data_IF_698711819996
#
_entry.id   IF_698711819996
#
_cell.length_a   1.000
_cell.length_b   1.000
_cell.length_c   1.000
_cell.angle_alpha   90.00
_cell.angle_beta   90.00
_cell.angle_gamma   90.00
#
_symmetry.space_group_name_H-M   'P 1'
#
loop_
_entity.id
_entity.type
_entity.pdbx_description
1 polymer ?
#
# COMPACT_ATOMS: atom_id res chain seq x y z
N UNK A 1 -5.92 -4.44 16.64
CA UNK A 1 -5.72 -5.27 15.38
C UNK A 1 -4.15 -5.58 15.34
N UNK A 2 -3.69 -5.91 14.55
CA UNK A 2 -2.86 -6.61 14.00
C UNK A 2 -2.48 -6.30 12.62
N UNK A 3 -1.81 -5.14 12.22
CA UNK A 3 -1.08 -4.67 11.15
C UNK A 3 -0.04 -5.72 10.53
N UNK A 4 -0.16 -5.83 9.21
CA UNK A 4 1.14 -6.36 8.66
C UNK A 4 1.82 -5.05 7.50
N UNK A 5 2.87 -5.42 7.24
CA UNK A 5 3.14 -4.38 5.85
C UNK A 5 3.28 -5.28 4.91
N UNK A 6 2.64 -4.67 3.83
CA UNK A 6 2.64 -4.69 2.53
C UNK A 6 3.14 -4.50 1.51
N UNK A 7 3.51 -4.58 0.28
CA UNK A 7 4.51 -4.06 -0.57
C UNK A 7 3.02 -3.81 -1.71
N UNK A 8 3.22 -2.64 -2.05
CA UNK A 8 2.31 -2.20 -3.13
C UNK A 8 3.22 -2.12 -4.50
N UNK A 9 2.54 -2.09 -5.51
CA UNK A 9 2.74 -1.75 -6.57
C UNK A 9 2.02 -1.05 -7.53
N UNK A 10 1.68 0.58 -7.42
CA UNK A 10 0.33 0.68 -8.34
C UNK A 10 0.86 1.48 -9.97
N UNK A 11 -0.21 1.29 -10.81
CA UNK A 11 0.03 2.02 -11.86
C UNK A 11 -0.85 3.52 -12.72
N UNK A 12 -0.25 4.33 -12.77
CA UNK A 12 -0.96 5.34 -12.78
C UNK A 12 -1.61 5.73 -13.62
N UNK A 13 -3.02 6.44 -13.73
CA UNK A 13 -4.05 6.52 -15.41
C UNK A 13 -2.76 6.56 -16.69
N UNK A 14 -2.88 6.19 -17.51
CA UNK A 14 -2.15 6.22 -18.73
C UNK A 14 -0.71 5.25 -18.71
N UNK A 15 -0.19 4.97 -17.68
CA UNK A 15 0.55 3.77 -17.78
C UNK A 15 2.06 4.92 -17.67
N UNK A 16 1.52 6.02 -17.24
CA UNK A 16 3.04 7.08 -17.37
C UNK A 16 4.07 6.57 -15.85
N UNK A 17 3.35 6.51 -14.68
CA UNK A 17 4.13 5.98 -13.41
C UNK A 17 3.64 4.49 -13.30
N UNK A 18 5.04 4.07 -12.69
CA UNK A 18 4.60 3.36 -11.57
C UNK A 18 5.40 3.69 -10.17
N UNK A 19 4.42 3.54 -9.18
CA UNK A 19 4.63 4.25 -7.95
C UNK A 19 5.16 2.59 -6.96
N UNK A 20 6.00 2.51 -6.44
CA UNK A 20 6.34 0.96 -5.57
C UNK A 20 6.35 1.93 -3.98
N UNK A 21 5.92 1.05 -2.94
CA UNK A 21 5.98 1.19 -1.69
C UNK A 21 5.44 0.11 -0.56
N UNK A 22 5.73 0.15 0.47
CA UNK A 22 5.30 -0.38 1.69
C UNK A 22 3.60 0.54 2.26
N UNK A 23 2.65 -0.55 2.87
CA UNK A 23 1.54 0.34 3.19
C UNK A 23 1.31 -1.13 4.29
N UNK A 24 1.00 0.15 5.83
CA UNK A 24 0.90 -0.91 6.50
C UNK A 24 -0.62 -1.41 6.34
N UNK A 25 -1.42 -2.15 6.83
CA UNK A 25 -2.58 -2.65 6.39
C UNK A 25 -3.04 -3.80 7.24
N UNK A 26 -4.23 -3.93 7.84
CA UNK A 26 -4.95 -5.66 8.75
C UNK A 26 -4.78 -6.17 7.26
N UNK A 27 -5.08 -5.86 6.36
CA UNK A 27 -5.49 -7.44 5.14
C UNK A 27 -5.38 -6.52 3.88
N UNK A 28 -4.53 -7.23 2.77
CA UNK A 28 -4.73 -6.72 1.07
C UNK A 28 -5.74 -6.13 0.41
N UNK A 29 -7.18 -6.57 0.95
CA UNK A 29 -8.03 -5.22 0.66
C UNK A 29 -7.79 -3.83 0.92
N UNK A 30 -7.61 -3.84 2.54
CA UNK A 30 -7.34 -2.70 2.93
C UNK A 30 -6.04 -1.78 2.03
N UNK A 31 -5.07 -2.54 2.38
CA UNK A 31 -4.13 -1.81 1.30
C UNK A 31 -4.21 -1.37 0.33
N UNK A 32 -5.11 -2.16 -0.28
CA UNK A 32 -5.28 -1.53 -1.82
C UNK A 32 -6.12 -0.43 -1.77
N UNK A 33 -7.59 -0.18 -0.70
CA UNK A 33 -8.21 1.16 -0.52
C UNK A 33 -7.18 2.19 -0.60
N UNK A 34 -6.18 1.72 0.87
CA UNK A 34 -5.48 3.06 1.14
C UNK A 34 -4.46 3.58 0.16
N UNK A 35 -3.54 2.56 -0.94
CA UNK A 35 -3.03 3.49 -1.96
C UNK A 35 -3.83 3.79 -3.33
N UNK A 36 -5.17 3.34 -3.49
CA UNK A 36 -5.69 3.63 -4.27
C UNK A 36 -6.40 5.43 -3.44
N UNK A 37 -6.44 5.27 -2.56
CA UNK A 37 -6.81 6.96 -2.01
C UNK A 37 -6.15 7.35 -1.70
N UNK A 38 -4.70 6.94 -1.55
CA UNK A 38 -3.31 8.30 -1.33
C UNK A 38 -3.19 8.82 -2.74
N UNK A 39 -3.67 8.15 -3.97
CA UNK A 39 -3.41 9.26 -5.08
C UNK A 39 -4.28 8.29 -6.35
N UNK A 40 -5.55 9.53 -6.10
CA UNK A 40 -6.62 9.65 -7.23
C UNK A 40 -6.30 8.85 -8.93
N UNK A 41 -4.67 9.32 -8.97
CA UNK A 41 -4.62 8.60 -10.33
C UNK A 41 -4.44 7.42 -10.41
N UNK A 42 -4.25 6.38 -9.73
CA UNK A 42 -3.64 5.06 -9.40
C UNK A 42 -5.01 4.32 -10.27
N UNK A 43 -4.48 3.72 -11.37
CA UNK A 43 -5.51 3.26 -11.79
C UNK A 43 -5.69 1.66 -11.00
N UNK A 44 -4.49 1.13 -11.08
CA UNK A 44 -4.38 -0.28 -10.83
C UNK A 44 -3.91 -0.44 -9.45
N UNK A 45 -3.68 -1.35 -8.54
CA UNK A 45 -2.73 -1.19 -7.41
C UNK A 45 -2.44 -2.86 -7.46
N UNK A 46 -1.30 -3.57 -7.31
CA UNK A 46 -1.17 -4.73 -6.92
C UNK A 46 -0.27 -4.86 -5.50
N UNK A 47 -0.81 -5.70 -4.49
CA UNK A 47 -0.02 -5.96 -3.08
C UNK A 47 0.08 -6.95 -2.98
N UNK A 48 1.47 -7.40 -2.17
CA UNK A 48 2.04 -8.34 -1.57
C UNK A 48 2.39 -8.43 -0.33
N UNK A 49 2.21 -9.45 0.45
CA UNK A 49 2.73 -9.50 1.47
C UNK A 49 4.04 -9.91 1.98
N UNK A 50 4.82 -8.77 2.58
CA UNK A 50 6.02 -8.91 2.53
C UNK A 50 6.37 -10.22 3.90
N UNK A 51 7.26 -10.96 3.53
CA UNK A 51 7.62 -12.05 4.20
C UNK A 51 8.32 -11.88 5.82
N UNK A 52 9.24 -10.74 5.01
CA UNK A 52 9.85 -10.11 6.67
C UNK A 52 9.17 -8.91 7.18
N UNK A 53 8.51 -9.07 7.64
CA UNK A 53 7.47 -7.84 8.50
C UNK A 53 8.15 -7.06 9.07
N UNK A 54 9.39 -7.72 10.30
CA UNK A 54 10.77 -6.68 10.99
C UNK A 54 11.79 -5.89 10.09
N UNK A 55 11.81 -6.36 8.66
CA UNK A 55 12.88 -5.31 7.94
C UNK A 55 11.50 -4.39 7.15
N UNK A 56 10.49 -4.61 7.20
CA UNK A 56 9.30 -3.87 6.24
C UNK A 56 9.16 -2.88 7.40
N UNK A 57 8.77 -3.02 8.70
CA UNK A 57 8.88 -1.88 9.00
C UNK A 57 9.96 -0.71 9.83
N UNK A 58 11.19 -1.49 9.16
CA UNK A 58 12.20 -0.72 9.58
C UNK A 58 12.09 0.51 8.16
N UNK A 59 12.08 0.06 7.15
CA UNK A 59 11.92 0.85 5.39
C UNK A 59 10.71 1.79 6.33
N UNK A 60 10.30 2.60 4.61
CA UNK A 60 9.93 3.76 4.47
C UNK A 60 8.81 3.30 4.18
N UNK A 61 7.82 3.29 4.58
CA UNK A 61 6.17 2.88 4.63
C UNK A 61 4.76 3.40 4.88
N UNK A 62 3.74 3.61 4.33
CA UNK A 62 2.79 4.44 4.21
C UNK A 62 1.90 4.08 5.45
N UNK A 63 1.94 4.77 6.72
CA UNK A 63 1.20 4.43 7.76
C UNK A 63 -0.36 4.24 7.49
N UNK A 64 -1.30 3.31 8.05
CA UNK A 64 -2.76 3.31 7.72
C UNK A 64 -3.11 4.47 8.62
N UNK A 65 -3.28 5.43 8.15
CA UNK A 65 -4.44 6.44 9.38
C UNK A 65 -5.51 6.49 9.26
N UNK A 66 -6.31 5.44 9.07
CA UNK A 66 -7.35 4.95 9.00
C UNK A 66 -8.00 5.78 8.05
N UNK A 67 -9.39 4.90 6.89
CA UNK A 67 -10.01 5.51 6.26
C UNK A 67 -10.99 7.28 7.05
N UNK A 68 -10.75 7.75 6.74
CA UNK A 68 -11.27 9.02 7.51
C UNK A 68 -12.55 9.28 6.97
N UNK A 69 -13.60 8.58 6.93
CA UNK A 69 -14.73 8.83 6.40
C UNK A 69 -15.10 10.41 6.65
#
# INVERSE_FOLDING_TARGET
MKTYIWAYEATTVRGLGKLRGHVEAPNGYEAQIVVKQSNLLINSVSVKLLANQEAARKDKFIKYTGIQS
#
